data_IF_199055684589
#
_entry.id   IF_199055684589
#
_cell.length_a   1.000
_cell.length_b   1.000
_cell.length_c   1.000
_cell.angle_alpha   90.00
_cell.angle_beta   90.00
_cell.angle_gamma   90.00
#
_symmetry.space_group_name_H-M   'P 1'
#
loop_
_entity.id
_entity.type
_entity.pdbx_description
1 polymer ?
#
# COMPACT_ATOMS: atom_id res chain seq x y z
N UNK A 1 18.88 -8.63 6.95
CA UNK A 1 18.19 -8.43 5.61
C UNK A 1 17.36 -6.83 5.89
N UNK A 2 16.87 -6.07 4.70
CA UNK A 2 16.62 -5.01 4.21
C UNK A 2 14.38 -5.77 4.54
N UNK A 3 13.76 -4.66 4.39
CA UNK A 3 12.47 -5.29 4.39
C UNK A 3 11.97 -5.15 2.72
N UNK A 4 11.35 -6.24 2.26
CA UNK A 4 10.90 -6.21 0.93
C UNK A 4 9.63 -5.43 0.46
N UNK A 5 8.95 -4.65 1.43
CA UNK A 5 7.86 -3.58 1.29
C UNK A 5 8.11 -2.93 -0.18
N UNK A 6 9.30 -2.23 0.33
CA UNK A 6 9.38 -1.23 -1.11
C UNK A 6 9.40 -1.92 -2.49
N UNK A 7 9.93 -2.94 -2.26
CA UNK A 7 10.55 -3.90 -3.55
C UNK A 7 8.98 -4.04 -4.11
N UNK A 8 8.09 -5.40 -3.17
CA UNK A 8 6.70 -5.74 -3.49
C UNK A 8 5.65 -4.27 -3.78
N UNK A 9 5.78 -3.19 -3.54
CA UNK A 9 5.07 -2.08 -4.00
C UNK A 9 5.45 -1.69 -5.61
N UNK A 10 6.67 -1.73 -5.31
CA UNK A 10 6.83 -1.22 -7.16
C UNK A 10 6.96 -2.11 -8.03
N UNK A 11 6.38 -3.68 -7.74
CA UNK A 11 6.25 -4.73 -8.43
C UNK A 11 4.92 -5.14 -8.66
N UNK A 12 4.23 -4.56 -7.32
CA UNK A 12 2.59 -4.31 -7.47
C UNK A 12 1.86 -3.19 -8.91
N UNK A 13 2.82 -2.09 -8.51
CA UNK A 13 2.30 -1.09 -8.97
C UNK A 13 2.60 -0.92 -10.53
N UNK A 14 3.33 -1.66 -11.01
CA UNK A 14 3.92 -2.03 -12.29
C UNK A 14 2.68 -2.86 -12.82
N UNK A 15 2.42 -3.96 -12.03
CA UNK A 15 1.51 -5.02 -12.20
C UNK A 15 0.11 -4.75 -12.82
N UNK A 16 0.06 -3.41 -11.97
CA UNK A 16 -1.64 -2.98 -11.81
C UNK A 16 -1.90 -2.03 -12.96
N UNK A 17 -0.18 -1.06 -13.63
CA UNK A 17 -0.31 -0.60 -14.84
C UNK A 17 -0.33 -1.27 -16.23
N UNK A 18 0.29 -2.39 -16.46
CA UNK A 18 0.31 -3.31 -17.19
C UNK A 18 -0.79 -4.12 -17.57
N UNK A 19 -1.67 -4.15 -16.51
CA UNK A 19 -3.35 -4.61 -16.30
C UNK A 19 -4.02 -3.41 -16.87
N UNK A 20 -3.71 -2.05 -17.07
CA UNK A 20 -4.92 -1.10 -16.99
C UNK A 20 -5.45 -0.62 -15.44
N UNK A 21 -5.23 -1.11 -14.91
CA UNK A 21 -5.75 -0.49 -13.22
C UNK A 21 -5.38 0.48 -12.43
N UNK A 22 -5.73 1.22 -12.08
CA UNK A 22 -5.85 2.68 -11.45
C UNK A 22 -5.12 2.32 -9.85
N UNK A 23 -4.00 2.34 -9.37
CA UNK A 23 -3.21 2.03 -8.89
C UNK A 23 -3.35 3.11 -7.57
N UNK A 24 -3.74 2.68 -6.53
CA UNK A 24 -4.19 3.77 -5.06
C UNK A 24 -3.33 3.22 -3.81
N UNK A 25 -2.50 3.91 -3.20
CA UNK A 25 -1.46 3.40 -2.05
C UNK A 25 -2.96 4.14 -0.89
N UNK A 26 -2.84 3.12 0.04
CA UNK A 26 -3.59 3.39 1.65
C UNK A 26 -2.30 3.74 2.59
N UNK A 27 -2.41 4.76 3.01
CA UNK A 27 -1.58 5.69 3.92
C UNK A 27 -1.55 5.56 5.43
N UNK A 28 -0.85 5.44 6.27
CA UNK A 28 -1.57 6.00 7.51
C UNK A 28 -0.51 7.60 7.80
N UNK A 29 -1.34 8.54 7.87
CA UNK A 29 -1.09 9.56 8.06
C UNK A 29 -0.58 9.97 9.63
N UNK A 30 -0.86 9.50 10.18
CA UNK A 30 -0.35 9.55 11.87
C UNK A 30 1.04 9.47 11.89
N UNK A 31 1.93 8.48 11.02
CA UNK A 31 3.34 8.70 11.32
C UNK A 31 4.19 9.90 10.79
N UNK A 32 5.58 9.80 11.93
CA UNK A 32 6.29 10.86 11.67
C UNK A 32 7.06 10.82 10.09
N UNK A 33 7.12 11.88 9.37
CA UNK A 33 7.75 12.17 8.28
C UNK A 33 7.23 12.02 7.02
N UNK A 34 5.41 11.58 7.40
CA UNK A 34 4.33 11.42 6.56
C UNK A 34 4.12 13.20 5.74
N UNK A 35 4.23 13.48 4.89
CA UNK A 35 3.66 15.04 4.15
C UNK A 35 3.01 14.74 3.27
N UNK A 36 1.35 15.05 3.63
CA UNK A 36 -0.15 14.74 3.13
C UNK A 36 -0.65 16.24 3.13
N UNK A 37 -1.90 16.28 2.22
CA UNK A 37 -2.32 17.59 2.82
C UNK A 37 -3.55 16.99 4.03
N UNK A 38 -3.38 17.67 4.75
CA UNK A 38 -4.06 17.30 6.42
C UNK A 38 -5.84 17.33 6.15
N UNK A 39 -6.31 17.92 5.02
CA UNK A 39 -7.85 18.72 5.22
C UNK A 39 -8.36 16.64 4.21
N UNK A 40 -7.71 15.96 3.56
CA UNK A 40 -7.96 14.81 2.79
C UNK A 40 -8.07 13.60 3.81
N UNK A 41 -7.32 13.49 4.91
CA UNK A 41 -7.01 12.18 6.40
C UNK A 41 -8.40 12.19 6.63
N UNK A 42 -8.82 10.81 6.51
CA UNK A 42 -10.23 10.35 7.32
C UNK A 42 -9.45 9.13 8.01
N UNK A 43 -9.72 9.52 9.31
CA UNK A 43 -9.75 8.34 10.48
C UNK A 43 -8.07 7.74 10.37
N UNK A 44 -7.24 9.27 10.44
CA UNK A 44 -5.83 8.66 10.71
C UNK A 44 -4.93 8.20 9.16
N UNK A 45 -6.08 7.96 8.02
CA UNK A 45 -5.26 7.52 6.93
C UNK A 45 -5.88 8.52 5.82
N UNK A 46 -4.93 8.38 4.40
CA UNK A 46 -5.41 8.89 3.68
C UNK A 46 -5.29 7.74 2.42
N UNK A 47 -5.97 7.76 1.24
CA UNK A 47 -5.75 7.05 0.19
C UNK A 47 -5.09 8.04 -1.43
N UNK A 48 -4.36 7.86 -1.90
CA UNK A 48 -3.51 8.48 -2.92
C UNK A 48 -3.56 8.08 -4.39
N UNK A 49 -3.80 8.75 -5.22
CA UNK A 49 -4.34 8.09 -6.54
C UNK A 49 -2.76 8.06 -7.31
N UNK A 50 -1.74 6.84 -7.31
CA UNK A 50 -0.48 7.43 -7.81
C UNK A 50 -0.52 6.91 -9.78
N UNK A 51 -1.66 6.84 -9.95
CA UNK A 51 -1.82 6.92 -11.53
C UNK A 51 -1.00 7.70 -12.30
N UNK A 52 -0.05 7.86 -13.58
CA UNK A 52 0.82 8.52 -14.09
C UNK A 52 0.19 9.43 -14.36
N UNK A 53 -1.19 9.46 -14.96
CA UNK A 53 -1.80 10.40 -15.20
C UNK A 53 -2.65 11.49 -14.00
N UNK A 54 -2.15 10.72 -12.73
CA UNK A 54 -2.74 11.67 -11.78
C UNK A 54 -1.62 12.32 -10.66
N UNK A 55 -0.50 11.94 -11.17
CA UNK A 55 0.36 12.59 -10.44
C UNK A 55 1.70 12.81 -11.51
N UNK A 56 2.86 13.86 -10.97
CA UNK A 56 3.70 14.41 -11.69
C UNK A 56 4.92 13.61 -10.60
N UNK A 57 5.97 13.45 -11.40
CA UNK A 57 7.55 13.53 -10.68
C UNK A 57 7.62 12.18 -9.34
N UNK A 58 6.88 11.13 -10.16
CA UNK A 58 6.67 9.96 -9.37
C UNK A 58 7.70 9.30 -9.33
N UNK A 59 8.31 9.39 -7.69
CA UNK A 59 9.57 8.75 -7.05
C UNK A 59 9.43 7.64 -6.10
N UNK A 60 9.52 5.83 -6.27
CA UNK A 60 9.76 5.32 -5.08
C UNK A 60 10.80 4.26 -5.10
N UNK A 61 11.27 4.69 -3.80
CA UNK A 61 12.55 3.72 -3.28
C UNK A 61 12.62 3.06 -2.10
N UNK A 62 13.50 2.86 -1.38
CA UNK A 62 13.58 1.91 -0.33
C UNK A 62 13.52 2.32 1.24
N UNK A 63 13.07 3.54 0.99
CA UNK A 63 12.75 4.77 2.14
C UNK A 63 11.77 5.13 2.15
N UNK A 64 11.07 6.07 0.97
CA UNK A 64 10.39 6.86 0.45
C UNK A 64 9.23 7.05 -0.83
N UNK A 65 8.07 7.05 -0.79
CA UNK A 65 7.46 7.37 -1.76
C UNK A 65 7.47 8.92 -2.21
N UNK A 66 7.79 9.56 -3.37
CA UNK A 66 7.51 11.11 -3.55
C UNK A 66 7.14 11.41 -4.71
N UNK A 67 5.72 11.96 -4.80
CA UNK A 67 4.98 12.73 -6.16
C UNK A 67 4.67 14.38 -5.85
N UNK A 68 4.11 14.63 -6.94
CA UNK A 68 3.40 15.66 -7.16
C UNK A 68 2.18 15.66 -7.39
N UNK A 69 0.69 15.84 -6.59
CA UNK A 69 -0.45 15.85 -7.39
C UNK A 69 -1.21 17.01 -6.89
N UNK A 70 -2.31 17.13 -7.29
CA UNK A 70 -3.44 18.09 -7.36
C UNK A 70 -4.43 18.27 -6.55
N UNK A 71 -4.41 18.51 -5.11
CA UNK A 71 -5.80 18.85 -4.07
C UNK A 71 -6.67 19.69 -4.32
N UNK A 72 -7.80 20.15 -4.50
CA UNK A 72 -8.67 20.85 -5.10
C UNK A 72 -8.52 22.25 -6.40
N UNK A 73 -7.13 21.40 -7.04
CA UNK A 73 -6.55 22.26 -7.97
C UNK A 73 -5.21 23.18 -7.46
N UNK A 74 -5.06 23.14 -6.22
CA UNK A 74 -3.71 23.20 -5.82
C UNK A 74 -2.82 22.06 -5.95
N UNK A 75 -1.41 22.40 -6.37
CA UNK A 75 -0.62 21.55 -7.14
C UNK A 75 0.02 21.56 -5.44
N UNK A 76 0.88 20.35 -4.84
CA UNK A 76 1.18 20.04 -4.07
C UNK A 76 2.07 18.56 -4.00
N UNK A 77 3.43 19.04 -3.40
CA UNK A 77 4.62 17.81 -3.68
C UNK A 77 4.43 16.80 -1.96
N UNK A 78 4.12 15.20 -2.37
CA UNK A 78 3.84 14.45 -1.01
C UNK A 78 5.03 13.51 -0.84
N UNK A 79 5.75 13.45 0.65
CA UNK A 79 6.39 12.51 0.76
C UNK A 79 5.89 11.07 1.64
N UNK A 80 6.18 10.00 1.73
CA UNK A 80 5.40 9.09 2.16
C UNK A 80 6.07 8.43 2.64
N UNK A 81 6.87 7.77 3.84
CA UNK A 81 7.81 6.89 4.01
C UNK A 81 7.20 5.51 3.93
N UNK A 82 7.99 4.52 3.44
CA UNK A 82 7.84 3.27 3.41
C UNK A 82 7.19 2.63 4.11
N UNK A 83 7.36 3.12 5.49
CA UNK A 83 6.74 2.44 6.77
C UNK A 83 5.31 2.71 6.85
N UNK A 84 4.76 4.12 6.26
CA UNK A 84 3.43 4.41 6.25
C UNK A 84 2.87 4.00 5.30
N UNK A 85 3.12 2.83 4.45
CA UNK A 85 2.45 2.62 2.83
C UNK A 85 1.38 0.95 3.59
N UNK A 86 0.30 1.44 4.15
CA UNK A 86 -0.62 0.19 5.04
C UNK A 86 -1.04 -0.70 3.27
N UNK A 87 -1.07 -0.46 2.23
CA UNK A 87 -1.90 -1.02 0.82
C UNK A 87 -1.07 -0.56 -0.17
N UNK A 88 -1.32 -1.32 -1.53
CA UNK A 88 -0.62 -1.15 -2.33
C UNK A 88 -2.37 -1.50 -3.41
N UNK A 89 -2.86 -1.07 -3.70
CA UNK A 89 -3.98 -1.61 -4.85
C UNK A 89 -4.79 -0.80 -5.95
N UNK A 90 -5.64 -1.81 -6.73
CA UNK A 90 -5.86 -1.18 -7.96
C UNK A 90 -7.30 -0.61 -7.37
N UNK A 91 -8.09 0.36 -8.17
CA UNK A 91 -9.03 1.68 -7.87
C UNK A 91 -10.71 0.73 -8.06
N UNK A 92 -9.89 0.03 -8.97
CA UNK A 92 -11.67 -0.56 -9.66
C UNK A 92 -12.17 -1.82 -9.05
N UNK A 93 -10.79 -2.75 -8.85
CA UNK A 93 -11.21 -4.23 -8.26
C UNK A 93 -11.04 -4.48 -6.80
N UNK A 94 -9.68 -4.07 -6.18
CA UNK A 94 -9.33 -4.24 -4.98
C UNK A 94 -8.32 -4.94 -5.13
N UNK A 95 -7.73 -5.52 -6.11
CA UNK A 95 -6.63 -6.29 -6.09
C UNK A 95 -5.56 -5.54 -5.80
N UNK A 96 -4.45 -6.32 -5.14
CA UNK A 96 -3.22 -5.51 -4.73
C UNK A 96 -2.58 -6.38 -3.69
N UNK A 97 -2.13 -5.90 -2.87
CA UNK A 97 -1.47 -6.18 -1.52
C UNK A 97 -1.58 -5.47 -0.06
N UNK A 98 -2.04 -5.79 1.08
CA UNK A 98 -2.36 -5.24 2.12
C UNK A 98 -0.69 -5.68 3.23
N UNK A 99 -0.10 -4.95 3.59
CA UNK A 99 0.94 -4.75 4.59
C UNK A 99 0.64 -5.23 5.81
N UNK A 100 1.52 -5.90 6.55
CA UNK A 100 1.26 -6.28 7.76
C UNK A 100 2.65 -5.75 8.84
N UNK A 101 2.51 -5.51 9.92
CA UNK A 101 3.59 -4.94 10.55
C UNK A 101 4.52 -5.86 10.71
N UNK A 102 4.08 -7.72 10.05
CA UNK A 102 5.48 -8.53 9.99
C UNK A 102 6.33 -8.18 8.95
N UNK A 103 5.99 -7.53 7.70
CA UNK A 103 6.76 -8.03 6.45
C UNK A 103 7.29 -6.45 6.33
N UNK A 104 7.57 -6.00 7.34
CA UNK A 104 8.61 -5.39 8.01
C UNK A 104 10.18 -5.52 8.68
N UNK A 105 10.14 -6.75 8.61
CA UNK A 105 11.06 -7.66 9.34
C UNK A 105 11.83 -8.26 8.29
N UNK A 106 13.54 -8.60 7.94
CA UNK A 106 13.59 -9.31 7.15
C UNK A 106 13.43 -10.79 7.00
N UNK A 107 12.96 -11.28 5.84
CA UNK A 107 12.39 -12.85 6.12
C UNK A 107 13.66 -13.53 7.23
N UNK A 108 12.90 -14.22 8.13
CA UNK A 108 14.17 -15.40 9.29
C UNK A 108 13.80 -16.40 8.33
N UNK A 109 14.90 -17.36 8.08
CA UNK A 109 14.24 -18.83 7.30
C UNK A 109 13.89 -19.45 8.06
N UNK A 110 12.48 -19.95 7.72
CA UNK A 110 12.00 -21.26 8.29
C UNK A 110 10.15 -21.02 9.14
N UNK A 111 9.58 -21.35 8.05
CA UNK A 111 8.72 -22.90 8.36
C UNK A 111 7.31 -21.98 7.46
N UNK A 112 6.41 -22.86 6.75
CA UNK A 112 5.50 -23.02 6.10
C UNK A 112 4.57 -22.89 7.10
N UNK A 113 4.17 -21.47 7.22
CA UNK A 113 2.75 -20.88 8.31
C UNK A 113 1.10 -21.83 7.71
N UNK A 114 1.27 -23.06 8.36
CA UNK A 114 0.41 -23.33 8.45
C UNK A 114 -1.61 -22.65 7.98
N UNK A 115 -1.86 -22.23 7.32
CA UNK A 115 -3.34 -21.56 7.04
C UNK A 115 -4.43 -22.85 7.88
N UNK A 116 -4.69 -22.23 8.70
CA UNK A 116 -5.82 -22.80 9.92
C UNK A 116 -6.88 -22.46 8.81
N UNK A 117 -7.57 -23.24 7.84
CA UNK A 117 -8.59 -23.52 7.42
C UNK A 117 -9.50 -24.12 8.71
N UNK A 118 -10.68 -22.95 9.38
CA UNK A 118 -11.57 -23.76 10.14
C UNK A 118 -12.34 -24.89 9.12
N UNK A 119 -12.31 -26.06 9.82
CA UNK A 119 -13.39 -27.05 8.71
C UNK A 119 -14.76 -26.91 9.70
N UNK A 120 -15.52 -26.73 8.90
CA UNK A 120 -17.35 -26.58 9.59
C UNK A 120 -17.75 -27.80 9.80
N UNK A 121 -17.96 -28.64 11.35
CA UNK A 121 -18.37 -29.88 11.69
C UNK A 121 -19.65 -30.06 11.17
N UNK A 122 -19.76 -31.23 10.41
CA UNK A 122 -20.97 -31.66 10.08
C UNK A 122 -21.88 -32.39 11.09
N UNK A 123 -22.88 -32.28 11.96
CA UNK A 123 -23.29 -32.66 13.34
C UNK A 123 -23.77 -34.22 12.16
N UNK A 124 -24.01 -35.33 12.57
CA UNK A 124 -24.85 -36.76 12.32
C UNK A 124 -26.41 -36.66 12.85
N UNK A 125 -27.25 -36.13 11.90
CA UNK A 125 -28.72 -36.30 13.02
C UNK A 125 -29.20 -37.85 13.24
N UNK A 126 -29.59 -38.73 14.26
CA UNK A 126 -29.89 -39.60 14.08
C UNK A 126 -31.39 -40.11 13.56
#
# INVERSE_FOLDING_TARGET
MTSQKPYLIRAIYQWLQDNQVTPYLLVNATLDGVQVPIEYINDGKIVLNIDPDAVNNFHADNEWISFSARFSGKQMELFIPIIAVLAIYGKENNEGMFFTDDEISPPSPTKPSSLKQKRPGLKIVK
#
